data_IF_547028736272
#
_entry.id   IF_547028736272
#
_cell.length_a   1.000
_cell.length_b   1.000
_cell.length_c   1.000
_cell.angle_alpha   90.00
_cell.angle_beta   90.00
_cell.angle_gamma   90.00
#
_symmetry.space_group_name_H-M   'P 1'
#
loop_
_entity.id
_entity.type
_entity.pdbx_description
1 polymer ?
#
# COMPACT_ATOMS: atom_id res chain seq x y z
N UNK A 1 -14.13 -13.18 -5.78
CA UNK A 1 -14.45 -12.43 -4.23
C UNK A 1 -13.99 -11.18 -4.26
N UNK A 2 -15.44 -10.41 -4.43
CA UNK A 2 -15.44 -8.68 -4.48
C UNK A 2 -15.33 -8.49 -2.45
N UNK A 3 -14.05 -7.75 -2.56
CA UNK A 3 -13.97 -7.56 -0.86
C UNK A 3 -14.79 -5.88 -0.62
N UNK A 4 -15.96 -5.90 -0.15
CA UNK A 4 -16.52 -5.31 0.19
C UNK A 4 -16.28 -4.34 1.63
N UNK A 5 -15.00 -3.18 1.27
CA UNK A 5 -14.56 -2.61 2.95
C UNK A 5 -15.68 -1.07 2.59
N UNK A 6 -16.03 -1.06 3.89
CA UNK A 6 -16.32 -0.13 4.72
C UNK A 6 -15.74 1.26 4.35
N UNK A 7 -16.07 2.43 3.95
CA UNK A 7 -15.26 3.49 4.25
C UNK A 7 -14.08 3.90 5.48
N UNK A 8 -14.63 3.49 6.72
CA UNK A 8 -13.46 3.09 7.88
C UNK A 8 -12.56 2.01 7.93
N UNK A 9 -12.61 0.79 7.54
CA UNK A 9 -11.92 -0.41 6.57
C UNK A 9 -10.78 0.26 5.38
N UNK A 10 -11.90 0.83 4.74
CA UNK A 10 -10.57 1.51 3.90
C UNK A 10 -9.62 2.29 4.04
N UNK A 11 -9.89 2.97 4.73
CA UNK A 11 -9.11 4.27 5.82
C UNK A 11 -8.31 3.20 6.61
N UNK A 12 -8.56 2.25 6.82
CA UNK A 12 -7.69 1.79 8.09
C UNK A 12 -6.78 0.96 7.24
N UNK A 13 -7.14 0.21 6.16
CA UNK A 13 -6.48 -0.51 5.47
C UNK A 13 -5.24 0.59 4.31
N UNK A 14 -5.55 1.80 3.98
CA UNK A 14 -4.56 2.81 3.57
C UNK A 14 -3.54 3.26 4.77
N UNK A 15 -3.88 3.19 6.03
CA UNK A 15 -3.30 3.56 6.82
C UNK A 15 -2.22 2.89 7.11
N UNK A 16 -2.22 1.54 7.63
CA UNK A 16 -2.09 0.04 7.47
C UNK A 16 -0.38 0.17 6.43
N UNK A 17 -0.91 -0.10 5.05
CA UNK A 17 -0.39 0.25 4.13
C UNK A 17 0.88 0.64 4.22
N UNK A 18 0.36 1.98 4.13
CA UNK A 18 1.24 3.56 4.02
C UNK A 18 2.29 3.42 5.34
N UNK A 19 1.78 2.75 6.40
CA UNK A 19 2.76 2.48 7.54
C UNK A 19 3.81 1.18 7.61
N UNK A 20 3.45 0.55 6.46
CA UNK A 20 4.42 -0.75 6.00
C UNK A 20 5.37 -0.31 4.91
N UNK A 21 4.54 0.60 4.44
CA UNK A 21 5.54 1.03 2.58
C UNK A 21 6.71 1.84 3.50
N UNK A 22 6.40 2.90 4.33
CA UNK A 22 7.44 3.34 4.88
C UNK A 22 8.22 2.78 5.89
N UNK A 23 8.03 1.74 6.43
CA UNK A 23 9.55 0.86 7.42
C UNK A 23 9.86 0.53 5.83
N UNK A 24 9.13 -0.01 5.26
CA UNK A 24 9.71 -0.89 4.02
C UNK A 24 11.10 0.02 3.42
N UNK A 25 10.84 1.13 3.10
CA UNK A 25 11.95 2.13 2.69
C UNK A 25 12.88 2.42 3.86
N UNK A 26 12.72 2.41 4.86
CA UNK A 26 13.29 2.26 5.88
C UNK A 26 14.23 1.39 5.67
N UNK A 27 14.00 0.54 5.82
CA UNK A 27 14.71 -1.06 5.54
C UNK A 27 15.19 -0.82 4.26
N UNK A 28 15.19 -0.60 2.98
CA UNK A 28 15.68 -0.67 2.01
C UNK A 28 17.01 0.34 1.92
N UNK A 29 16.74 1.15 2.54
CA UNK A 29 17.92 2.57 3.33
C UNK A 29 19.07 1.65 3.88
N UNK A 30 18.28 1.18 5.05
CA UNK A 30 19.39 0.46 5.77
C UNK A 30 20.33 -0.49 5.41
N UNK A 31 19.53 -1.45 4.51
CA UNK A 31 20.21 -2.57 3.78
C UNK A 31 21.45 -2.02 3.06
N UNK A 32 22.65 -3.35 3.03
CA UNK A 32 23.61 -2.96 2.55
C UNK A 32 23.84 -3.80 1.75
N UNK A 33 23.32 -5.54 1.61
CA UNK A 33 23.25 -6.97 0.74
C UNK A 33 22.76 -5.81 -0.77
N UNK A 34 23.18 -5.92 -1.73
CA UNK A 34 22.31 -5.80 -3.10
C UNK A 34 21.47 -6.73 -3.19
N UNK A 35 21.33 -8.17 -2.66
CA UNK A 35 20.51 -9.26 -3.62
C UNK A 35 19.13 -9.16 -2.47
N UNK A 36 19.33 -8.39 -1.25
CA UNK A 36 18.32 -8.51 -0.19
C UNK A 36 17.59 -7.02 -0.55
N UNK A 37 18.24 -6.08 -1.51
CA UNK A 37 17.73 -4.87 -1.87
C UNK A 37 16.41 -4.97 -2.56
N UNK A 38 17.38 -5.82 -3.74
CA UNK A 38 16.43 -6.21 -4.97
C UNK A 38 14.72 -6.69 -4.81
N UNK A 39 15.11 -7.56 -3.97
CA UNK A 39 13.95 -7.86 -3.13
C UNK A 39 12.60 -7.15 -2.36
N UNK A 40 13.62 -5.74 -1.46
CA UNK A 40 13.17 -5.20 -0.83
C UNK A 40 12.16 -4.31 -1.90
N UNK A 41 12.76 -4.01 -3.12
CA UNK A 41 11.98 -3.00 -4.01
C UNK A 41 11.03 -3.38 -4.95
N UNK A 42 11.27 -4.96 -4.76
CA UNK A 42 10.19 -5.39 -5.69
C UNK A 42 8.28 -5.57 -4.77
N UNK A 43 9.28 -5.72 -3.39
CA UNK A 43 7.80 -5.20 -2.27
C UNK A 43 7.50 -4.00 -2.19
N UNK A 44 8.28 -3.00 -2.25
CA UNK A 44 7.83 -1.20 -2.84
C UNK A 44 7.01 -1.50 -3.51
N UNK A 45 7.59 -1.58 -4.97
CA UNK A 45 6.63 -1.69 -6.25
C UNK A 45 5.47 -2.16 -6.08
N UNK A 46 5.09 -2.94 -5.03
CA UNK A 46 3.61 -3.66 -5.39
C UNK A 46 2.84 -3.37 -3.96
N UNK A 47 3.35 -2.29 -2.88
CA UNK A 47 2.59 -2.03 -1.70
C UNK A 47 2.67 -0.60 -2.50
N UNK A 48 3.40 0.15 -3.18
CA UNK A 48 2.60 1.34 -4.19
C UNK A 48 1.69 0.89 -5.22
N UNK A 49 1.49 0.12 -5.96
CA UNK A 49 0.41 -0.35 -6.31
C UNK A 49 -0.51 -0.62 -6.01
N UNK A 50 -0.68 -1.34 -4.62
CA UNK A 50 -1.94 -1.33 -3.73
C UNK A 50 -2.22 0.03 -3.22
N UNK A 51 -1.51 0.88 -2.93
CA UNK A 51 -1.36 1.94 -2.50
C UNK A 51 -2.82 2.89 -3.51
N UNK A 52 -1.96 3.21 -4.68
CA UNK A 52 -2.83 3.46 -5.60
C UNK A 52 -3.91 3.26 -5.68
N UNK A 53 -4.17 1.72 -5.62
CA UNK A 53 -5.65 1.29 -6.08
C UNK A 53 -6.45 1.31 -5.25
N UNK A 54 -5.82 1.95 -3.62
CA UNK A 54 -6.73 1.86 -2.15
C UNK A 54 -7.15 3.41 -2.59
N UNK A 55 -6.31 4.22 -2.77
CA UNK A 55 -6.60 5.89 -2.70
C UNK A 55 -7.89 5.56 -4.28
N UNK A 56 -7.27 5.10 -5.07
CA UNK A 56 -8.60 5.22 -6.97
C UNK A 56 -9.67 4.97 -6.08
N UNK A 57 -9.81 3.94 -5.32
CA UNK A 57 -11.50 2.85 -4.71
C UNK A 57 -11.88 4.29 -3.69
N UNK A 58 -11.17 4.72 -2.79
CA UNK A 58 -11.64 5.82 -2.25
C UNK A 58 -12.32 7.41 -2.53
N UNK A 59 -11.70 7.24 -4.01
CA UNK A 59 -12.15 8.50 -5.27
C UNK A 59 -13.98 8.29 -6.00
N UNK A 60 -14.36 6.72 -5.65
CA UNK A 60 -15.49 6.64 -6.14
C UNK A 60 -16.50 7.55 -5.07
N UNK A 61 -17.13 8.24 -5.54
CA UNK A 61 -18.47 8.89 -4.58
C UNK A 61 -19.26 7.77 -4.71
N UNK A 62 -19.83 7.53 -3.50
CA UNK A 62 -20.95 6.86 -3.81
C UNK A 62 -22.37 7.49 -4.51
N UNK A 63 -22.34 7.09 -5.65
CA UNK A 63 -23.50 7.68 -6.65
C UNK A 63 -24.75 6.89 -5.73
N UNK A 64 -24.96 7.73 -5.11
CA UNK A 64 -26.79 7.84 -5.21
C UNK A 64 -27.71 8.20 -6.28
N UNK A 65 -28.33 6.99 -6.09
CA UNK A 65 -29.26 6.57 -7.06
C UNK A 65 -30.69 5.95 -6.53
#
# INVERSE_FOLDING_TARGET
>A
MLLELTPQELATTQRIVRQYFMNLRAEIYRTDSSIFKDGLKEEEAELELLLRKLESSSARPAAVY
#
